data_IF_411264692202
#
_entry.id   IF_411264692202
#
_cell.length_a   1.000
_cell.length_b   1.000
_cell.length_c   1.000
_cell.angle_alpha   90.00
_cell.angle_beta   90.00
_cell.angle_gamma   90.00
#
_symmetry.space_group_name_H-M   'P 1'
#
loop_
_entity.id
_entity.type
_entity.pdbx_description
1 polymer ?
#
# COMPACT_ATOMS: atom_id res chain seq x y z
N UNK A 1 -39.98 -22.77 3.72
CA UNK A 1 -40.39 -21.57 3.32
C UNK A 1 -39.34 -20.56 2.84
N UNK A 2 -39.03 -20.20 0.96
CA UNK A 2 -37.86 -19.73 0.49
C UNK A 2 -37.97 -18.15 0.54
N UNK A 3 -36.73 -17.58 1.24
CA UNK A 3 -36.55 -16.20 0.70
C UNK A 3 -36.84 -15.23 -0.14
N UNK A 4 -37.38 -14.24 -0.49
CA UNK A 4 -37.39 -13.48 -1.88
C UNK A 4 -36.50 -12.73 -2.47
N UNK A 5 -35.85 -12.95 -3.86
CA UNK A 5 -34.63 -12.40 -4.35
C UNK A 5 -35.04 -10.57 -4.55
N UNK A 6 -34.78 -9.92 -3.68
CA UNK A 6 -35.16 -8.33 -4.12
C UNK A 6 -33.79 -8.26 -4.72
N UNK A 7 -34.23 -7.60 -6.20
CA UNK A 7 -33.40 -6.97 -7.52
C UNK A 7 -32.95 -5.71 -6.65
N UNK A 8 -31.70 -5.39 -6.67
CA UNK A 8 -31.19 -3.73 -6.52
C UNK A 8 -31.23 -3.88 -7.72
N UNK A 9 -31.74 -2.82 -8.47
CA UNK A 9 -31.62 -2.12 -9.53
C UNK A 9 -30.13 -1.17 -9.37
N UNK A 10 -29.48 -0.95 -10.37
CA UNK A 10 -28.16 -0.25 -10.51
C UNK A 10 -28.07 0.76 -10.45
N UNK A 11 -27.95 1.74 -9.57
CA UNK A 11 -27.95 3.35 -9.60
C UNK A 11 -26.86 3.31 -10.68
N UNK A 12 -27.76 4.68 -11.60
CA UNK A 12 -27.01 5.18 -12.43
C UNK A 12 -26.30 6.76 -12.14
N UNK A 13 -24.69 5.92 -12.07
CA UNK A 13 -23.90 6.58 -11.75
C UNK A 13 -24.18 7.95 -12.68
N UNK A 14 -24.18 9.09 -11.93
CA UNK A 14 -23.82 10.31 -13.28
C UNK A 14 -22.21 10.43 -13.45
N UNK A 15 -21.88 10.32 -14.77
CA UNK A 15 -20.61 10.79 -15.52
C UNK A 15 -20.20 11.97 -15.30
N UNK A 16 -19.18 12.23 -13.85
CA UNK A 16 -18.40 13.73 -13.80
C UNK A 16 -17.81 13.83 -14.79
N UNK A 17 -17.96 14.92 -16.10
CA UNK A 17 -16.67 14.94 -16.83
C UNK A 17 -15.30 15.29 -16.48
N UNK A 18 -14.40 14.13 -16.84
CA UNK A 18 -13.76 15.09 -16.31
C UNK A 18 -13.30 15.94 -17.17
N UNK A 19 -12.81 17.29 -16.47
CA UNK A 19 -12.20 18.18 -17.27
C UNK A 19 -10.61 18.00 -17.78
N UNK A 20 -10.46 18.22 -19.56
CA UNK A 20 -9.56 17.49 -19.65
C UNK A 20 -8.34 18.62 -18.98
N UNK A 21 -6.98 18.57 -19.13
CA UNK A 21 -6.01 19.73 -19.02
C UNK A 21 -5.85 20.67 -20.13
N UNK A 22 -6.13 20.19 -21.42
CA UNK A 22 -5.96 21.03 -22.38
C UNK A 22 -7.17 22.01 -22.52
N UNK A 23 -8.59 22.08 -22.39
CA UNK A 23 -9.42 23.41 -21.65
C UNK A 23 -8.55 24.66 -20.91
N UNK A 24 -8.07 24.29 -20.01
CA UNK A 24 -6.94 25.43 -19.25
C UNK A 24 -5.88 26.28 -20.34
N UNK A 25 -5.66 25.67 -21.27
CA UNK A 25 -4.25 25.88 -22.00
C UNK A 25 -5.45 26.73 -23.10
N UNK A 26 -6.60 25.82 -23.67
CA UNK A 26 -6.87 26.66 -24.52
C UNK A 26 -7.96 28.14 -24.45
N UNK A 27 -7.62 28.01 -23.33
CA UNK A 27 -8.70 29.04 -22.34
C UNK A 27 -7.35 30.58 -22.58
N UNK A 28 -6.26 30.29 -22.41
CA UNK A 28 -5.15 30.89 -22.30
C UNK A 28 -4.44 30.93 -23.43
N UNK A 29 -4.13 30.31 -24.30
CA UNK A 29 -3.76 30.26 -25.54
C UNK A 29 -4.72 30.71 -26.85
N UNK A 30 -5.92 30.66 -26.90
CA UNK A 30 -7.21 31.51 -27.77
C UNK A 30 -7.36 32.68 -27.44
N UNK A 31 -6.71 33.67 -26.56
CA UNK A 31 -6.38 34.79 -26.88
C UNK A 31 -5.18 35.42 -27.15
N UNK A 32 -4.45 34.82 -27.02
CA UNK A 32 -2.97 35.16 -27.95
C UNK A 32 -3.01 34.79 -29.48
N UNK A 33 -3.55 33.62 -30.26
CA UNK A 33 -3.47 33.48 -31.35
C UNK A 33 -4.99 34.35 -32.30
N UNK A 34 -5.50 34.82 -31.73
CA UNK A 34 -6.07 36.04 -32.40
C UNK A 34 -5.77 37.29 -33.04
N UNK A 35 -4.20 37.50 -32.39
CA UNK A 35 -3.64 38.16 -32.72
C UNK A 35 -2.65 38.47 -34.16
N UNK A 36 -2.28 37.40 -34.42
CA UNK A 36 -1.69 36.96 -35.17
C UNK A 36 -1.96 37.14 -37.01
N UNK A 37 -3.34 36.97 -37.34
CA UNK A 37 -4.06 36.99 -38.53
C UNK A 37 -4.34 38.52 -38.87
N UNK A 38 -3.28 39.17 -39.21
CA UNK A 38 -3.37 40.56 -39.86
C UNK A 38 -2.23 41.58 -40.15
N UNK A 39 -1.06 40.47 -40.32
CA UNK A 39 0.04 41.06 -40.67
C UNK A 39 -0.14 41.23 -41.94
N UNK A 40 -1.01 42.68 -42.62
CA UNK A 40 -0.71 43.24 -43.88
C UNK A 40 0.93 43.35 -44.16
N UNK A 41 1.12 42.87 -45.43
CA UNK A 41 2.42 43.42 -46.43
C UNK A 41 2.66 44.52 -45.95
N UNK A 42 3.41 44.99 -45.30
CA UNK A 42 4.01 46.30 -44.87
C UNK A 42 5.11 46.89 -46.34
N UNK A 43 5.49 46.48 -47.30
CA UNK A 43 5.96 46.54 -48.68
C UNK A 43 5.29 47.53 -49.31
N UNK A 44 3.75 47.91 -49.20
CA UNK A 44 2.96 48.07 -50.34
C UNK A 44 3.05 50.36 -49.74
N UNK A 45 2.99 50.37 -48.38
CA UNK A 45 3.10 51.85 -47.65
C UNK A 45 3.77 52.93 -47.29
N UNK A 46 5.37 52.89 -48.30
CA UNK A 46 6.37 53.38 -47.93
C UNK A 46 6.99 54.43 -49.29
N UNK A 47 6.21 54.68 -50.16
CA UNK A 47 6.17 55.86 -51.08
C UNK A 47 5.32 56.54 -50.74
N UNK A 48 4.36 57.17 -50.07
CA UNK A 48 2.61 58.24 -50.41
C UNK A 48 3.21 59.32 -49.05
N UNK A 49 4.26 58.65 -47.91
CA UNK A 49 4.33 59.15 -46.79
C UNK A 49 5.78 60.45 -46.78
N UNK A 50 6.33 60.67 -47.81
CA UNK A 50 8.27 61.14 -48.18
C UNK A 50 7.75 62.11 -48.54
N UNK A 51 6.38 63.42 -48.89
CA UNK A 51 5.80 64.92 -48.89
C UNK A 51 5.16 65.48 -48.23
N UNK A 52 5.39 65.24 -47.19
CA UNK A 52 5.29 66.01 -45.74
C UNK A 52 5.66 66.84 -44.74
N UNK A 53 7.26 66.09 -44.99
CA UNK A 53 8.36 66.74 -44.13
C UNK A 53 8.42 68.06 -44.25
N UNK A 54 7.76 69.13 -44.13
CA UNK A 54 7.66 70.42 -44.15
C UNK A 54 6.90 71.15 -43.04
N UNK A 55 8.07 71.88 -42.34
CA UNK A 55 7.70 73.04 -41.17
C UNK A 55 6.62 73.27 -40.04
N UNK A 56 6.96 71.64 -39.61
CA UNK A 56 6.06 71.81 -38.21
C UNK A 56 7.51 71.99 -36.79
N UNK A 57 7.08 73.70 -36.61
CA UNK A 57 8.81 73.90 -35.53
C UNK A 57 7.91 73.15 -34.05
N UNK A 58 9.00 72.03 -33.69
CA UNK A 58 9.17 71.49 -32.61
C UNK A 58 9.09 72.33 -31.57
N UNK A 59 7.51 71.77 -30.38
CA UNK A 59 7.39 72.76 -29.83
C UNK A 59 8.70 72.36 -28.44
N UNK A 60 9.44 73.62 -28.00
CA UNK A 60 10.38 73.63 -26.67
C UNK A 60 10.24 72.68 -25.93
N UNK A 61 10.45 71.36 -25.51
CA UNK A 61 10.10 70.47 -24.72
C UNK A 61 10.26 71.14 -22.97
N UNK A 62 9.46 71.71 -22.52
CA UNK A 62 9.08 72.42 -21.46
C UNK A 62 9.83 71.40 -20.01
N UNK A 63 10.46 71.57 -19.29
CA UNK A 63 11.09 70.72 -17.80
C UNK A 63 9.87 70.24 -17.20
N UNK A 64 8.49 70.95 -17.23
CA UNK A 64 7.89 69.77 -16.52
C UNK A 64 7.76 68.58 -17.48
N UNK A 65 7.65 68.34 -19.01
CA UNK A 65 7.76 67.18 -19.48
C UNK A 65 8.55 66.47 -18.92
N UNK A 66 9.90 66.59 -19.19
CA UNK A 66 10.93 65.68 -18.22
C UNK A 66 10.64 64.92 -16.82
N UNK A 67 10.15 66.46 -16.23
CA UNK A 67 9.43 66.04 -14.18
C UNK A 67 8.65 64.93 -14.82
N UNK A 68 7.39 65.12 -15.63
CA UNK A 68 6.14 64.07 -15.41
C UNK A 68 7.18 62.96 -16.02
N UNK A 69 7.53 62.67 -16.82
CA UNK A 69 8.68 61.57 -17.19
C UNK A 69 8.85 60.73 -16.39
N UNK A 70 10.03 61.35 -15.93
CA UNK A 70 10.78 60.90 -14.17
C UNK A 70 9.43 60.00 -13.81
N UNK A 71 8.61 61.25 -13.05
CA UNK A 71 7.91 60.48 -11.90
C UNK A 71 6.74 58.83 -12.47
N UNK A 72 6.93 59.07 -13.70
CA UNK A 72 5.38 58.07 -14.54
C UNK A 72 6.63 56.87 -14.58
N UNK A 73 8.33 57.13 -15.25
CA UNK A 73 9.30 55.98 -14.81
C UNK A 73 9.48 55.05 -13.82
N UNK A 74 9.61 56.27 -12.39
CA UNK A 74 9.61 55.95 -10.97
C UNK A 74 8.82 54.88 -10.48
N UNK A 75 7.37 55.63 -11.02
CA UNK A 75 5.99 54.99 -10.70
C UNK A 75 6.30 53.44 -11.32
N UNK A 76 6.53 53.37 -12.65
CA UNK A 76 6.32 51.67 -13.37
C UNK A 76 7.32 51.31 -13.09
N UNK A 77 8.62 51.64 -12.26
CA UNK A 77 9.74 50.86 -11.71
C UNK A 77 9.71 50.51 -10.10
N UNK A 78 8.76 50.99 -9.35
CA UNK A 78 8.09 50.53 -8.53
C UNK A 78 7.06 49.88 -8.53
N UNK A 79 5.89 49.92 -9.24
CA UNK A 79 5.27 48.35 -9.57
C UNK A 79 5.33 47.54 -10.13
N UNK A 80 6.57 47.58 -10.93
CA UNK A 80 7.29 46.25 -11.50
C UNK A 80 8.19 45.70 -10.38
N UNK A 81 8.87 46.27 -9.68
CA UNK A 81 9.66 46.01 -8.00
C UNK A 81 8.74 45.13 -7.20
N UNK A 82 7.15 45.76 -7.24
CA UNK A 82 6.59 44.91 -6.19
C UNK A 82 5.88 43.68 -6.60
N UNK A 83 6.09 43.76 -8.13
CA UNK A 83 5.03 42.54 -8.85
C UNK A 83 6.25 41.74 -8.90
N UNK A 84 7.26 42.14 -8.97
CA UNK A 84 8.39 40.62 -9.20
C UNK A 84 8.92 40.36 -7.95
N UNK A 85 8.33 41.20 -6.43
CA UNK A 85 9.12 41.07 -5.40
C UNK A 85 7.88 40.06 -5.05
N UNK A 86 6.64 39.81 -5.05
CA UNK A 86 5.68 39.14 -4.53
C UNK A 86 5.68 37.88 -5.80
N UNK A 87 5.64 37.83 -6.75
CA UNK A 87 6.02 36.85 -7.64
C UNK A 87 7.07 35.24 -7.02
N UNK A 88 8.34 36.53 -6.30
CA UNK A 88 9.60 35.74 -5.78
C UNK A 88 9.15 35.04 -5.07
N UNK A 89 8.38 36.03 -4.15
CA UNK A 89 8.00 35.55 -2.57
C UNK A 89 6.87 34.09 -2.67
N UNK A 90 6.42 33.84 -3.94
CA UNK A 90 5.47 32.69 -4.44
C UNK A 90 6.26 31.74 -4.77
N UNK A 91 7.42 32.00 -5.79
CA UNK A 91 8.04 31.13 -6.52
C UNK A 91 8.80 30.24 -5.06
N UNK A 92 9.37 31.68 -4.35
CA UNK A 92 10.40 30.69 -3.07
C UNK A 92 9.29 30.21 -2.11
N UNK A 93 8.00 29.94 -2.07
CA UNK A 93 7.16 29.42 -1.11
C UNK A 93 6.73 27.84 -1.72
N UNK A 94 7.77 27.09 -2.92
CA UNK A 94 7.91 25.76 -3.60
C UNK A 94 6.17 25.46 -3.88
N UNK A 95 5.29 26.41 -4.36
CA UNK A 95 3.80 25.23 -4.21
C UNK A 95 3.91 24.63 -4.99
N UNK A 96 2.91 23.82 -4.85
CA UNK A 96 3.20 22.19 -5.63
C UNK A 96 1.29 22.01 -5.77
N UNK A 97 1.05 21.27 -6.47
CA UNK A 97 -0.63 20.94 -7.41
C UNK A 97 -0.36 19.98 -7.42
N UNK A 98 -1.57 18.71 -7.07
CA UNK A 98 -1.74 17.79 -7.45
C UNK A 98 -2.67 17.25 -8.97
N UNK A 99 -1.76 16.64 -9.75
CA UNK A 99 -2.92 16.34 -11.11
C UNK A 99 -2.61 14.41 -10.41
N UNK A 100 -4.06 13.96 -11.39
CA UNK A 100 -4.41 12.40 -11.18
C UNK A 100 -4.68 12.45 -12.09
N UNK A 101 -3.41 11.43 -12.77
CA UNK A 101 -3.81 10.82 -13.82
C UNK A 101 -3.89 8.97 -13.62
N UNK A 102 -5.28 8.81 -14.38
CA UNK A 102 -5.66 7.67 -14.56
C UNK A 102 -4.97 6.52 -15.83
N UNK A 103 -4.36 5.88 -15.78
CA UNK A 103 -3.29 5.14 -16.55
C UNK A 103 -3.81 3.29 -16.86
N UNK A 104 -3.73 3.21 -18.05
CA UNK A 104 -3.73 1.88 -18.16
C UNK A 104 -2.15 1.02 -18.98
N UNK A 105 -1.38 0.93 -18.06
CA UNK A 105 0.00 0.54 -17.92
C UNK A 105 -0.17 -0.84 -18.82
N UNK A 106 0.92 -1.26 -19.78
CA UNK A 106 1.17 -2.97 -20.14
C UNK A 106 1.69 -3.53 -19.85
N UNK A 107 2.73 -3.20 -18.70
CA UNK A 107 3.32 -4.10 -17.25
C UNK A 107 3.11 -2.90 -16.34
N UNK A 108 2.50 -3.96 -14.84
CA UNK A 108 2.57 -3.30 -13.77
C UNK A 108 3.45 -4.20 -12.72
N UNK A 109 4.15 -3.27 -11.67
CA UNK A 109 4.40 -4.17 -10.92
C UNK A 109 3.80 -5.56 -9.79
N UNK A 110 3.40 -6.39 -9.83
CA UNK A 110 2.70 -7.04 -8.73
C UNK A 110 2.52 -7.00 -7.13
N UNK A 111 1.84 -6.80 -6.51
CA UNK A 111 1.62 -6.60 -5.06
C UNK A 111 2.16 -7.89 -4.62
N UNK A 112 2.51 -7.25 -3.51
CA UNK A 112 2.35 -8.17 -2.29
C UNK A 112 1.55 -8.71 -1.90
N UNK A 113 1.09 -10.08 -1.74
CA UNK A 113 0.03 -10.37 -1.32
C UNK A 113 0.59 -11.37 0.25
N UNK A 114 0.07 -10.75 1.11
CA UNK A 114 -0.02 -11.70 2.72
C UNK A 114 -1.43 -12.39 3.07
N UNK A 115 -1.16 -13.41 3.67
CA UNK A 115 -2.36 -14.23 4.21
C UNK A 115 -1.90 -15.17 5.72
N UNK A 116 -2.48 -14.34 6.89
CA UNK A 116 -2.20 -14.72 8.08
C UNK A 116 -3.37 -15.62 8.55
N UNK A 117 -3.30 -17.12 9.49
CA UNK A 117 -4.50 -17.42 9.94
C UNK A 117 -4.80 -16.35 11.64
N UNK A 118 -6.09 -16.36 11.33
CA UNK A 118 -6.63 -15.91 12.08
C UNK A 118 -6.40 -15.92 13.55
N UNK A 119 -6.12 -17.55 13.42
CA UNK A 119 -5.57 -18.11 14.76
C UNK A 119 -4.03 -18.67 15.03
N UNK A 120 -3.08 -17.94 15.27
CA UNK A 120 -1.90 -18.34 15.73
C UNK A 120 -1.11 -19.43 15.67
N UNK A 121 -2.36 -20.46 16.77
CA UNK A 121 -1.70 -21.51 17.74
C UNK A 121 -2.60 -22.38 17.05
N UNK A 122 -1.73 -23.91 16.16
CA UNK A 122 -2.25 -25.01 16.46
C UNK A 122 -3.08 -25.58 18.01
N UNK A 123 -4.04 -25.48 17.95
CA UNK A 123 -4.32 -26.60 18.93
C UNK A 123 -4.09 -27.92 19.84
N UNK A 124 -3.77 -28.78 18.77
CA UNK A 124 -3.23 -30.06 19.29
C UNK A 124 -1.95 -29.94 19.43
N UNK A 125 -0.95 -28.94 18.69
CA UNK A 125 0.21 -28.88 19.03
C UNK A 125 0.63 -28.74 20.77
N UNK A 126 -0.27 -27.34 21.26
CA UNK A 126 -0.15 -26.64 22.25
C UNK A 126 -0.56 -28.13 23.31
N UNK A 127 -1.85 -28.29 23.31
CA UNK A 127 -2.09 -29.27 23.70
C UNK A 127 -1.14 -30.53 24.18
N UNK A 128 -0.09 -31.04 23.17
CA UNK A 128 0.46 -31.70 23.21
C UNK A 128 1.82 -31.60 24.04
N UNK A 129 2.12 -30.38 23.76
CA UNK A 129 3.47 -29.60 24.45
C UNK A 129 3.66 -29.09 25.90
N UNK A 130 2.02 -28.52 26.12
CA UNK A 130 1.34 -28.02 27.79
C UNK A 130 0.36 -28.29 27.66
N UNK A 131 0.19 -29.67 28.56
CA UNK A 131 -0.94 -30.60 29.12
C UNK A 131 -1.68 -30.62 29.68
N UNK A 132 -1.03 -29.55 30.33
CA UNK A 132 -1.29 -28.95 32.25
C UNK A 132 -2.18 -27.39 31.65
N UNK A 133 -2.08 -26.92 30.59
CA UNK A 133 -2.77 -25.40 30.32
C UNK A 133 -3.72 -26.01 29.68
N UNK A 134 -4.28 -27.32 28.97
CA UNK A 134 -5.48 -27.88 28.66
C UNK A 134 -5.94 -28.81 29.35
N UNK A 135 -7.45 -28.79 28.78
CA UNK A 135 -8.59 -29.30 29.58
C UNK A 135 -9.37 -30.45 28.78
N UNK A 136 -10.06 -31.49 29.13
CA UNK A 136 -10.80 -32.29 28.52
C UNK A 136 -12.22 -31.51 29.02
N UNK A 137 -12.99 -31.61 27.91
CA UNK A 137 -14.54 -31.27 27.83
C UNK A 137 -15.15 -31.70 28.56
N UNK A 138 -16.20 -31.45 29.64
CA UNK A 138 -16.60 -32.10 31.10
C UNK A 138 -17.94 -33.15 30.33
N UNK A 139 -18.70 -32.55 29.12
CA UNK A 139 -19.23 -33.13 28.14
C UNK A 139 -18.75 -32.88 26.65
N UNK A 140 -18.58 -33.72 26.31
CA UNK A 140 -18.10 -34.13 24.76
C UNK A 140 -19.14 -33.86 23.95
N UNK A 141 -20.27 -34.77 24.38
CA UNK A 141 -21.22 -34.72 23.34
C UNK A 141 -22.01 -32.91 22.98
N UNK A 142 -22.29 -32.36 23.84
CA UNK A 142 -22.44 -31.07 24.21
C UNK A 142 -21.48 -29.84 23.82
N UNK A 143 -20.20 -30.37 24.01
CA UNK A 143 -19.26 -29.39 23.34
C UNK A 143 -18.80 -29.87 22.04
N UNK A 144 -19.29 -30.80 21.54
CA UNK A 144 -19.30 -31.34 19.82
C UNK A 144 -20.46 -30.65 18.94
N UNK A 145 -21.65 -30.77 19.76
CA UNK A 145 -23.01 -30.01 19.48
C UNK A 145 -22.92 -28.98 18.85
N UNK A 146 -22.29 -27.80 20.03
CA UNK A 146 -21.76 -26.58 19.90
C UNK A 146 -20.78 -26.16 19.09
N UNK A 147 -19.82 -26.82 19.07
CA UNK A 147 -18.57 -26.70 18.16
C UNK A 147 -18.24 -27.85 17.09
N UNK A 148 -19.12 -28.06 16.34
CA UNK A 148 -19.09 -29.14 15.57
C UNK A 148 -17.57 -29.18 14.49
N UNK A 149 -16.66 -27.95 14.17
CA UNK A 149 -15.81 -27.64 13.46
C UNK A 149 -14.16 -28.68 14.57
N UNK A 150 -14.66 -28.64 15.71
CA UNK A 150 -13.40 -28.86 16.67
C UNK A 150 -13.54 -30.60 17.32
N UNK A 151 -14.07 -31.20 16.19
CA UNK A 151 -14.70 -32.86 17.00
C UNK A 151 -14.16 -33.58 16.04
N UNK A 152 -13.73 -33.20 14.79
CA UNK A 152 -13.82 -34.53 13.84
C UNK A 152 -13.68 -35.71 13.94
N UNK A 153 -15.06 -36.16 13.39
CA UNK A 153 -14.34 -37.89 14.08
C UNK A 153 -14.46 -38.76 15.32
N UNK A 154 -15.33 -37.71 16.42
CA UNK A 154 -14.85 -37.90 17.69
C UNK A 154 -13.65 -38.75 18.24
N UNK A 155 -12.49 -38.18 18.69
CA UNK A 155 -11.51 -38.51 19.78
C UNK A 155 -11.83 -37.85 21.18
N UNK A 156 -12.02 -39.73 21.32
CA UNK A 156 -12.09 -39.40 22.81
C UNK A 156 -10.62 -38.79 23.83
N UNK A 157 -9.63 -38.55 23.11
CA UNK A 157 -8.18 -37.69 23.91
C UNK A 157 -8.33 -36.25 23.30
N UNK A 158 -9.92 -35.66 23.02
CA UNK A 158 -10.07 -34.18 22.67
C UNK A 158 -9.45 -33.38 23.98
N UNK A 159 -8.57 -32.35 23.71
CA UNK A 159 -8.22 -31.18 25.05
C UNK A 159 -8.39 -30.27 23.93
N UNK A 160 -8.73 -29.22 24.72
CA UNK A 160 -8.99 -27.79 24.28
C UNK A 160 -7.98 -27.04 25.56
N UNK A 161 -7.62 -25.43 24.85
CA UNK A 161 -6.96 -24.62 26.08
C UNK A 161 -7.76 -24.42 27.37
N UNK A 162 -7.25 -24.52 28.28
CA UNK A 162 -8.34 -23.89 29.66
C UNK A 162 -8.72 -22.73 29.61
N UNK A 163 -9.91 -22.15 28.70
CA UNK A 163 -9.84 -20.45 28.82
C UNK A 163 -9.86 -19.85 30.12
N UNK A 164 -10.96 -20.52 31.32
CA UNK A 164 -10.88 -19.83 32.26
C UNK A 164 -9.61 -19.74 32.87
N UNK A 165 -8.45 -20.42 32.74
CA UNK A 165 -7.50 -20.32 33.46
C UNK A 165 -6.36 -19.20 32.74
N UNK A 166 -6.96 -19.00 31.44
CA UNK A 166 -6.68 -18.10 30.51
C UNK A 166 -6.88 -16.46 30.77
N UNK A 167 -8.83 -16.78 31.00
CA UNK A 167 -9.72 -15.15 30.75
C UNK A 167 -9.06 -14.51 32.17
N UNK A 168 -9.06 -15.40 33.51
CA UNK A 168 -9.04 -14.78 34.76
C UNK A 168 -7.42 -13.70 35.16
N UNK A 169 -6.72 -14.22 34.36
CA UNK A 169 -5.73 -13.44 33.95
C UNK A 169 -5.00 -13.92 32.65
N UNK A 170 -4.61 -13.48 31.79
CA UNK A 170 -3.92 -14.02 30.46
C UNK A 170 -2.32 -14.51 31.20
N UNK A 171 -2.50 -15.34 31.83
CA UNK A 171 -1.55 -16.19 32.32
C UNK A 171 -0.15 -15.95 31.73
N UNK A 172 0.78 -15.13 32.27
CA UNK A 172 2.12 -14.99 31.95
C UNK A 172 3.03 -16.16 31.20
N UNK A 173 2.42 -17.38 31.79
CA UNK A 173 2.99 -19.08 31.67
C UNK A 173 2.16 -19.25 30.32
N UNK A 174 0.98 -18.78 29.82
CA UNK A 174 0.53 -19.22 28.57
C UNK A 174 1.09 -17.84 27.29
N UNK A 175 1.39 -17.16 27.38
CA UNK A 175 1.68 -15.97 26.97
C UNK A 175 3.31 -16.84 26.22
N UNK A 176 4.13 -17.10 27.76
CA UNK A 176 5.17 -17.95 27.49
C UNK A 176 5.29 -19.26 26.61
N UNK A 177 4.29 -19.51 27.26
CA UNK A 177 4.35 -20.82 26.28
C UNK A 177 4.01 -20.68 24.71
N UNK A 178 3.12 -19.96 24.85
CA UNK A 178 2.97 -19.62 23.08
C UNK A 178 4.12 -18.56 22.34
N UNK A 179 4.59 -18.18 23.26
CA UNK A 179 5.74 -17.50 22.69
C UNK A 179 7.40 -18.46 22.30
N UNK A 180 6.90 -19.25 23.35
CA UNK A 180 8.04 -20.44 23.54
C UNK A 180 7.69 -21.65 21.97
N UNK A 181 6.67 -21.79 21.43
CA UNK A 181 6.16 -22.91 20.87
C UNK A 181 6.83 -22.08 19.39
N UNK A 182 6.31 -20.63 18.66
CA UNK A 182 6.84 -19.88 18.36
C UNK A 182 8.13 -19.77 17.80
N UNK A 183 9.02 -19.56 19.21
CA UNK A 183 10.28 -19.73 19.15
C UNK A 183 11.34 -20.80 18.73
N UNK A 184 10.62 -22.18 19.39
CA UNK A 184 10.85 -23.65 18.63
C UNK A 184 11.05 -23.60 17.33
N UNK A 185 10.32 -23.13 16.46
CA UNK A 185 9.98 -22.89 15.02
C UNK A 185 10.68 -22.22 14.83
N UNK A 186 11.02 -21.03 14.77
CA UNK A 186 11.89 -20.08 14.04
C UNK A 186 13.25 -20.41 14.44
N UNK A 187 13.71 -20.91 15.53
CA UNK A 187 14.91 -21.89 15.70
C UNK A 187 15.35 -22.91 15.06
N UNK A 188 14.08 -23.46 13.86
CA UNK A 188 14.54 -25.10 13.62
C UNK A 188 14.53 -26.16 14.74
N UNK A 189 14.42 -25.76 15.31
CA UNK A 189 14.11 -27.17 17.37
C UNK A 189 12.61 -27.93 16.60
N UNK A 190 11.53 -27.21 16.25
CA UNK A 190 10.21 -28.15 15.95
C UNK A 190 10.52 -27.85 14.08
N UNK A 191 10.53 -29.15 13.61
CA UNK A 191 9.93 -29.30 12.56
C UNK A 191 8.29 -29.49 11.69
N UNK A 192 7.65 -29.10 12.62
CA UNK A 192 6.40 -29.13 12.72
C UNK A 192 6.16 -27.54 12.47
N UNK A 193 5.40 -26.78 11.55
CA UNK A 193 4.97 -25.37 11.09
C UNK A 193 3.96 -25.57 12.74
N UNK A 194 3.39 -24.29 13.24
CA UNK A 194 2.77 -24.25 14.44
C UNK A 194 1.58 -23.29 13.70
N UNK A 195 1.88 -22.77 12.24
CA UNK A 195 0.81 -22.09 11.67
C UNK A 195 -0.12 -23.31 11.26
N UNK A 196 -1.43 -22.67 11.31
CA UNK A 196 -3.19 -23.46 10.58
C UNK A 196 -2.84 -23.41 9.28
N UNK A 197 -2.40 -22.54 8.85
CA UNK A 197 -2.50 -21.75 7.68
C UNK A 197 -1.41 -22.16 6.73
N UNK A 198 -1.57 -22.83 5.27
CA UNK A 198 -1.02 -23.23 4.13
C UNK A 198 -1.67 -22.94 2.94
N UNK A 199 -0.53 -22.17 2.40
CA UNK A 199 -0.98 -21.80 1.23
C UNK A 199 -0.12 -22.47 -0.04
N UNK A 200 -0.80 -22.84 -0.88
CA UNK A 200 -0.71 -23.57 -2.74
C UNK A 200 -0.70 -22.86 -3.82
N UNK A 201 0.21 -22.33 -4.21
CA UNK A 201 0.67 -21.56 -5.44
C UNK A 201 1.87 -22.34 -6.00
N UNK A 202 1.17 -21.83 -7.29
CA UNK A 202 2.45 -22.04 -8.98
C UNK A 202 2.83 -21.41 -9.58
N UNK A 203 3.34 -20.16 -8.59
CA UNK A 203 4.29 -19.27 -8.91
C UNK A 203 5.43 -19.41 -8.17
N UNK A 204 6.11 -18.38 -7.64
CA UNK A 204 7.41 -17.76 -6.80
C UNK A 204 7.53 -18.40 -5.71
N UNK A 205 8.35 -19.19 -4.97
CA UNK A 205 8.23 -19.09 -3.51
C UNK A 205 7.49 -18.07 -2.61
N UNK A 206 7.18 -18.53 -1.83
CA UNK A 206 6.37 -17.63 -0.61
C UNK A 206 7.38 -17.13 0.49
N UNK A 207 7.08 -16.30 1.04
CA UNK A 207 8.38 -15.78 2.37
C UNK A 207 6.65 -16.17 3.32
N UNK A 208 8.18 -16.32 4.42
CA UNK A 208 7.41 -17.05 5.89
C UNK A 208 7.38 -15.52 7.02
N UNK A 209 6.42 -14.69 6.99
CA UNK A 209 6.93 -13.41 7.73
C UNK A 209 6.33 -13.59 9.42
N UNK A 210 6.93 -13.11 10.14
CA UNK A 210 6.29 -13.41 11.48
C UNK A 210 5.31 -11.44 12.08
N UNK A 211 4.48 -11.48 11.94
CA UNK A 211 3.91 -10.49 11.96
C UNK A 211 3.29 -10.15 13.47
N UNK A 212 3.61 -9.19 14.19
CA UNK A 212 3.21 -9.11 15.83
C UNK A 212 1.68 -8.50 15.59
N UNK A 213 0.68 -9.18 16.27
CA UNK A 213 -0.61 -9.23 16.45
C UNK A 213 -0.83 -8.25 17.54
N UNK A 214 -1.44 -6.85 17.03
CA UNK A 214 -1.41 -5.62 18.67
C UNK A 214 -2.65 -6.03 19.79
N UNK A 215 -3.87 -6.76 19.04
CA UNK A 215 -5.00 -6.91 19.95
C UNK A 215 -4.79 -8.16 20.64
N UNK A 216 -3.82 -9.31 20.53
CA UNK A 216 -3.87 -10.34 20.96
C UNK A 216 -2.14 -10.26 21.97
N UNK A 217 -1.29 -10.02 21.39
CA UNK A 217 0.25 -9.89 22.10
C UNK A 217 0.75 -11.02 21.61
N UNK A 218 0.25 -11.94 20.43
CA UNK A 218 1.11 -13.28 19.57
C UNK A 218 1.82 -12.56 18.71
N UNK A 219 3.08 -13.04 18.29
CA UNK A 219 3.41 -13.31 16.42
C UNK A 219 2.49 -14.31 15.88
N UNK A 220 2.13 -14.15 14.79
CA UNK A 220 1.34 -14.79 13.94
C UNK A 220 2.60 -14.95 12.77
N UNK A 221 2.31 -16.33 12.50
CA UNK A 221 2.99 -16.73 11.14
C UNK A 221 2.59 -16.55 9.78
N UNK A 222 2.61 -15.72 8.97
CA UNK A 222 2.06 -15.26 7.93
C UNK A 222 3.30 -15.63 6.44
N UNK A 223 2.31 -16.54 5.17
CA UNK A 223 2.77 -16.02 4.17
C UNK A 223 2.89 -15.59 3.09
N UNK A 224 3.83 -14.53 2.56
CA UNK A 224 3.42 -13.38 1.89
C UNK A 224 4.25 -13.67 -0.04
N UNK A 225 3.53 -13.46 -0.54
CA UNK A 225 4.20 -13.77 -2.43
C UNK A 225 4.44 -12.65 -2.39
N UNK A 226 5.38 -12.10 -3.62
CA UNK A 226 6.12 -11.36 -4.21
C UNK A 226 6.17 -9.95 -2.84
N UNK A 227 7.19 -10.32 -2.01
CA UNK A 227 7.80 -9.26 -0.78
C UNK A 227 8.98 -9.47 -0.77
N UNK A 228 9.54 -8.12 -1.25
CA UNK A 228 10.80 -7.73 -2.13
C UNK A 228 11.77 -6.60 -0.81
N UNK A 229 11.02 -6.57 0.54
CA UNK A 229 11.44 -5.32 1.41
C UNK A 229 12.61 -5.40 1.96
N UNK A 230 13.36 -6.27 2.25
CA UNK A 230 14.68 -7.09 2.53
C UNK A 230 15.49 -7.47 1.80
N UNK A 231 15.59 -7.58 0.51
CA UNK A 231 16.32 -8.34 -0.34
C UNK A 231 16.86 -7.61 -1.34
N UNK A 232 18.15 -8.05 -2.73
CA UNK A 232 18.80 -8.12 -3.60
C UNK A 232 17.99 -8.31 -4.56
N UNK A 233 16.21 -8.90 -4.54
CA UNK A 233 15.69 -9.66 -5.64
C UNK A 233 14.44 -8.09 -6.03
N UNK A 234 14.20 -8.27 -7.12
CA UNK A 234 13.40 -7.62 -7.74
C UNK A 234 12.17 -8.09 -7.56
N UNK A 235 10.97 -7.41 -7.44
CA UNK A 235 9.62 -7.59 -7.54
C UNK A 235 9.45 -8.53 -8.70
N UNK A 236 8.51 -9.38 -8.91
CA UNK A 236 7.70 -9.41 -10.10
C UNK A 236 6.58 -8.22 -10.76
N UNK A 237 7.32 -8.27 -12.45
CA UNK A 237 6.31 -8.02 -13.19
C UNK A 237 5.35 -8.85 -13.54
N UNK A 238 4.07 -8.14 -14.12
CA UNK A 238 2.79 -8.57 -15.01
C UNK A 238 2.36 -7.76 -16.21
N UNK A 239 2.57 -8.54 -17.18
CA UNK A 239 2.04 -7.87 -18.45
C UNK A 239 1.00 -8.22 -18.56
N UNK A 240 -0.30 -6.92 -18.91
CA UNK A 240 -1.56 -7.02 -19.22
C UNK A 240 -1.39 -7.17 -20.92
N UNK A 241 -2.24 -8.48 -21.04
CA UNK A 241 -2.74 -8.45 -22.33
C UNK A 241 -3.72 -8.15 -22.84
N UNK A 242 -3.64 -6.36 -23.30
CA UNK A 242 -4.71 -6.22 -23.81
C UNK A 242 -5.51 -6.64 -25.19
N UNK A 243 -4.85 -7.44 -25.86
CA UNK A 243 -5.58 -8.08 -26.74
C UNK A 243 -6.84 -9.12 -26.20
N UNK A 244 -6.99 -9.64 -25.24
CA UNK A 244 -8.43 -10.69 -25.05
C UNK A 244 -9.35 -9.49 -24.29
N UNK A 245 -9.99 -9.01 -25.71
CA UNK A 245 -10.96 -7.81 -25.13
C UNK A 245 -12.12 -8.89 -24.76
N UNK A 246 -12.58 -8.55 -23.38
CA UNK A 246 -14.03 -9.09 -22.53
C UNK A 246 -13.17 -10.45 -21.44
N UNK A 247 -12.09 -10.80 -21.45
CA UNK A 247 -11.35 -11.88 -20.88
C UNK A 247 -11.01 -10.61 -19.45
N UNK A 248 -10.93 -11.01 -18.02
CA UNK A 248 -10.54 -10.79 -16.78
C UNK A 248 -9.27 -11.32 -17.09
N UNK A 249 -8.18 -10.23 -16.93
CA UNK A 249 -7.00 -10.54 -17.02
C UNK A 249 -6.89 -11.52 -15.18
N UNK A 250 -6.87 -12.86 -15.14
CA UNK A 250 -6.10 -13.16 -13.61
C UNK A 250 -4.58 -12.80 -13.26
N UNK A 251 -4.69 -12.44 -12.69
CA UNK A 251 -3.35 -11.65 -11.84
C UNK A 251 -3.11 -12.88 -11.17
N UNK A 252 -3.59 -14.21 -10.55
CA UNK A 252 -2.92 -14.87 -9.35
C UNK A 252 -4.02 -15.96 -9.20
N UNK A 253 -4.17 -16.70 -8.61
CA UNK A 253 -5.04 -18.06 -8.14
C UNK A 253 -4.28 -18.99 -7.22
N UNK A 254 -4.55 -18.86 -6.18
CA UNK A 254 -4.03 -18.73 -4.83
C UNK A 254 -4.90 -19.97 -3.82
N UNK A 255 -4.46 -20.93 -3.77
CA UNK A 255 -5.22 -22.01 -2.92
C UNK A 255 -5.09 -22.46 -1.22
N UNK A 256 -5.56 -21.67 -0.64
CA UNK A 256 -5.27 -21.37 1.11
C UNK A 256 -5.78 -22.57 1.77
N UNK A 257 -5.42 -23.91 2.47
CA UNK A 257 -5.47 -24.89 3.37
C UNK A 257 -5.34 -24.47 4.68
N UNK A 258 -6.51 -24.42 5.72
CA UNK A 258 -6.37 -24.72 6.55
C UNK A 258 -6.50 -25.82 7.49
N UNK A 259 -5.71 -26.28 8.40
CA UNK A 259 -5.16 -27.34 9.49
C UNK A 259 -6.82 -27.85 9.75
N UNK A 260 -7.93 -29.01 9.31
CA UNK A 260 -8.85 -28.99 9.81
C UNK A 260 -9.09 -29.43 11.72
N UNK A 261 -10.05 -28.06 12.13
CA UNK A 261 -10.40 -29.00 13.41
C UNK A 261 -8.89 -28.44 14.57
N UNK A 262 -8.57 -27.68 14.60
CA UNK A 262 -7.51 -27.35 14.98
C UNK A 262 -7.16 -25.56 15.25
N UNK A 263 -8.34 -25.13 15.58
CA UNK A 263 -8.11 -23.85 16.16
C UNK A 263 -7.65 -23.55 18.04
N UNK A 264 -6.84 -22.54 18.08
CA UNK A 264 -6.50 -22.69 19.60
C UNK A 264 -7.84 -22.38 20.41
N UNK A 265 -8.48 -21.40 20.01
CA UNK A 265 -9.94 -20.45 20.24
C UNK A 265 -10.76 -21.07 19.76
N UNK A 266 -11.26 -22.50 20.49
CA UNK A 266 -12.38 -23.53 19.53
C UNK A 266 -13.82 -22.55 19.64
N UNK A 267 -14.71 -21.38 20.06
CA UNK A 267 -15.89 -21.23 20.07
C UNK A 267 -15.22 -19.66 19.12
N UNK A 268 -13.76 -19.31 18.14
CA UNK A 268 -13.86 -19.00 16.91
C UNK A 268 -13.67 -19.31 15.73
N UNK A 269 -14.44 -19.47 15.20
CA UNK A 269 -14.23 -20.08 13.18
C UNK A 269 -13.13 -19.37 12.62
N UNK A 270 -12.32 -20.54 12.73
CA UNK A 270 -10.80 -20.07 11.93
C UNK A 270 -11.01 -19.42 10.51
N UNK A 271 -10.19 -18.16 10.08
CA UNK A 271 -10.47 -17.53 9.03
C UNK A 271 -8.84 -17.36 8.54
N UNK A 272 -9.20 -16.89 7.14
CA UNK A 272 -7.56 -16.34 6.36
C UNK A 272 -7.85 -15.25 6.81
N UNK A 273 -6.95 -14.46 6.94
CA UNK A 273 -6.49 -12.61 7.33
C UNK A 273 -5.63 -12.42 6.51
N UNK A 274 -5.99 -11.60 5.08
CA UNK A 274 -5.32 -11.33 4.08
C UNK A 274 -4.76 -9.28 4.09
N UNK A 275 -4.06 -8.98 2.70
CA UNK A 275 -3.94 -7.95 3.07
C UNK A 275 -2.97 -7.86 1.07
N UNK A 276 -3.31 -6.41 0.83
CA UNK A 276 -2.16 -6.52 -0.83
C UNK A 276 -2.05 -5.07 -0.38
N UNK A 277 -0.36 -5.25 -0.44
CA UNK A 277 0.39 -3.83 0.39
C UNK A 277 1.59 -4.05 -1.31
N UNK A 278 1.91 -2.82 -1.52
CA UNK A 278 3.67 -2.62 -2.31
C UNK A 278 4.87 -3.83 -2.08
N UNK A 279 5.16 -3.92 -2.66
CA UNK A 279 6.55 -5.36 -2.54
C UNK A 279 7.17 -4.99 -1.38
N UNK A 280 7.77 -3.31 -1.50
CA UNK A 280 8.41 -2.96 -0.52
C UNK A 280 8.36 -2.95 0.95
N UNK A 281 7.28 -3.38 1.42
CA UNK A 281 6.57 -3.07 2.48
C UNK A 281 6.09 -4.14 3.26
N UNK A 282 6.65 -4.40 4.44
CA UNK A 282 5.75 -5.30 5.16
C UNK A 282 4.63 -4.48 5.83
N UNK A 283 3.02 -5.21 5.77
CA UNK A 283 1.77 -4.83 5.56
C UNK A 283 1.49 -6.10 7.05
N UNK A 284 1.20 -5.29 8.14
CA UNK A 284 0.08 -6.03 9.34
C UNK A 284 -1.45 -6.34 8.76
N UNK A 285 -1.67 -7.63 8.40
CA UNK A 285 -2.97 -8.00 8.14
C UNK A 285 -4.05 -8.30 9.41
N UNK A 286 -3.85 -7.75 10.28
CA UNK A 286 -4.53 -7.75 11.45
C UNK A 286 -5.07 -6.93 11.62
N UNK A 287 -4.60 -5.53 10.78
CA UNK A 287 -4.95 -4.35 11.41
C UNK A 287 -5.76 -4.06 10.30
N UNK A 288 -6.08 -4.32 9.18
CA UNK A 288 -7.07 -4.06 8.20
C UNK A 288 -8.24 -5.26 8.32
N UNK A 289 -8.18 -6.13 8.76
CA UNK A 289 -9.08 -7.67 8.95
C UNK A 289 -10.01 -7.71 7.71
N UNK A 290 -9.31 -7.90 6.69
CA UNK A 290 -9.67 -8.49 5.34
C UNK A 290 -10.12 -10.04 5.69
N UNK A 291 -10.96 -10.62 5.92
CA UNK A 291 -11.38 -11.75 6.44
C UNK A 291 -11.81 -12.81 5.22
N UNK A 292 -10.96 -13.53 4.92
CA UNK A 292 -12.22 -15.20 4.17
C UNK A 292 -12.04 -15.76 4.97
N UNK A 293 -13.14 -16.27 4.45
CA UNK A 293 -13.84 -17.63 5.18
C UNK A 293 -13.68 -18.94 4.42
N UNK A 294 -13.98 -19.97 5.25
CA UNK A 294 -13.50 -21.30 4.34
C UNK A 294 -14.52 -21.93 3.80
N UNK A 295 -14.06 -22.68 2.85
CA UNK A 295 -15.32 -23.15 1.88
C UNK A 295 -15.80 -21.81 0.44
N UNK A 296 -15.35 -20.87 0.67
CA UNK A 296 -15.36 -19.55 -0.24
C UNK A 296 -14.62 -19.80 -1.02
N UNK A 297 -15.12 -18.99 -2.55
CA UNK A 297 -13.88 -18.64 -3.38
C UNK A 297 -14.73 -17.26 -3.48
N UNK A 298 -12.93 -16.33 -3.48
CA UNK A 298 -13.25 -14.81 -3.51
C UNK A 298 -12.88 -14.14 -5.01
N UNK A 299 -13.19 -13.20 -5.66
CA UNK A 299 -12.63 -12.85 -6.78
C UNK A 299 -12.12 -11.50 -6.09
N UNK A 300 -10.65 -11.39 -6.14
CA UNK A 300 -10.51 -9.41 -5.68
C UNK A 300 -9.90 -8.97 -6.72
N UNK A 301 -10.30 -7.80 -7.07
CA UNK A 301 -10.29 -7.02 -8.10
C UNK A 301 -8.92 -5.96 -7.69
N UNK A 302 -8.16 -5.68 -7.66
CA UNK A 302 -6.73 -4.90 -7.69
C UNK A 302 -6.88 -3.39 -8.06
N UNK A 303 -6.57 -2.59 -7.49
CA UNK A 303 -5.92 -0.86 -8.06
C UNK A 303 -5.16 -0.86 -7.22
N UNK A 304 -4.40 -0.45 -8.81
CA UNK A 304 -2.50 0.24 -7.92
C UNK A 304 -3.11 2.05 -7.93
N UNK A 305 -2.22 2.00 -7.01
CA UNK A 305 -2.02 3.58 -7.21
C UNK A 305 -0.58 3.73 -6.66
N UNK A 306 -0.21 4.89 -7.67
CA UNK A 306 1.05 5.49 -7.33
C UNK A 306 1.02 6.82 -7.32
N UNK A 307 1.99 7.78 -6.37
CA UNK A 307 2.06 8.52 -5.67
C UNK A 307 3.69 9.61 -6.12
N UNK A 308 3.60 10.31 -6.92
CA UNK A 308 4.59 10.77 -7.39
C UNK A 308 5.33 12.18 -6.65
N UNK A 309 6.22 12.30 -5.81
CA UNK A 309 6.12 13.36 -4.91
C UNK A 309 7.67 14.21 -5.25
N UNK A 310 7.94 15.04 -5.30
CA UNK A 310 8.82 16.33 -5.77
C UNK A 310 9.66 16.26 -4.50
N UNK A 311 11.23 16.41 -5.20
CA UNK A 311 12.32 16.07 -4.17
C UNK A 311 12.16 17.75 -3.33
N UNK A 312 13.17 17.75 -2.47
CA UNK A 312 13.94 19.03 -1.90
C UNK A 312 13.97 19.61 -3.08
N UNK A 313 14.00 21.29 -2.63
CA UNK A 313 13.55 21.81 -2.17
C UNK A 313 11.51 21.74 -1.89
N UNK A 314 10.62 21.30 -2.38
CA UNK A 314 9.43 21.31 -2.42
C UNK A 314 8.69 20.33 -1.06
N UNK A 315 8.19 20.72 -0.12
CA UNK A 315 7.49 20.59 0.82
C UNK A 315 6.58 19.18 0.61
N UNK A 316 7.13 18.48 -0.21
CA UNK A 316 6.59 16.88 -0.16
C UNK A 316 7.60 15.44 0.65
N UNK A 317 8.41 15.74 1.22
CA UNK A 317 9.38 15.12 1.81
C UNK A 317 9.56 13.89 1.21
N UNK A 318 9.96 14.27 0.02
CA UNK A 318 10.40 12.93 -0.99
C UNK A 318 11.69 12.34 -0.77
N UNK A 319 11.95 11.08 -0.26
CA UNK A 319 12.85 10.02 -0.27
C UNK A 319 13.00 9.26 -1.51
N UNK A 320 13.50 9.20 -2.73
CA UNK A 320 13.96 7.86 -3.50
C UNK A 320 14.52 6.42 -3.01
N UNK A 321 13.79 6.14 -2.06
CA UNK A 321 14.20 4.64 -1.30
C UNK A 321 14.49 3.86 -2.31
N UNK A 322 14.44 3.70 -3.39
CA UNK A 322 14.75 2.94 -4.81
C UNK A 322 16.06 3.21 -5.40
N UNK A 323 16.59 4.72 -5.61
CA UNK A 323 17.53 5.25 -6.05
C UNK A 323 18.72 4.91 -5.10
N UNK A 324 18.52 5.21 -3.41
CA UNK A 324 19.25 4.93 -2.15
C UNK A 324 19.81 3.68 -2.24
N UNK A 325 18.77 2.36 -2.42
CA UNK A 325 19.01 1.13 -2.62
C UNK A 325 20.10 0.72 -3.30
N UNK A 326 19.70 1.71 -5.05
CA UNK A 326 20.71 0.75 -5.79
C UNK A 326 22.36 1.19 -5.95
N UNK A 327 22.17 2.99 -5.10
CA UNK A 327 23.50 3.15 -5.07
C UNK A 327 23.93 2.78 -3.67
N UNK A 328 23.35 2.21 -2.65
CA UNK A 328 24.03 1.18 -1.59
C UNK A 328 24.21 -0.16 -1.79
N UNK A 329 24.87 -0.67 -3.42
CA UNK A 329 24.47 -1.99 -4.04
C UNK A 329 23.70 -2.98 -3.48
N UNK A 330 22.74 -2.23 -3.60
CA UNK A 330 21.38 -3.02 -3.33
C UNK A 330 21.08 -3.56 -1.83
N UNK A 331 21.39 -2.64 -1.08
CA UNK A 331 21.43 -2.92 0.57
C UNK A 331 20.50 -1.56 0.92
N UNK A 332 19.83 -1.59 1.72
CA UNK A 332 18.61 -0.77 2.73
C UNK A 332 17.35 -1.08 2.55
N UNK A 333 16.79 0.03 3.08
CA UNK A 333 15.07 -0.13 3.36
C UNK A 333 14.74 0.75 2.00
N UNK A 334 13.95 0.14 0.69
CA UNK A 334 13.28 -0.18 -0.09
C UNK A 334 12.03 1.12 0.12
N UNK A 335 11.38 1.52 1.38
CA UNK A 335 10.54 2.07 1.61
C UNK A 335 10.42 3.24 3.16
N UNK A 336 10.00 3.93 3.26
CA UNK A 336 10.15 5.15 4.58
C UNK A 336 9.27 3.74 5.48
N UNK A 337 8.50 3.05 5.40
CA UNK A 337 7.68 1.75 6.76
C UNK A 337 9.30 0.98 6.74
N UNK A 338 10.02 0.53 5.81
CA UNK A 338 11.07 0.00 6.30
C UNK A 338 12.23 0.03 6.44
N UNK A 339 12.01 1.80 6.30
CA UNK A 339 13.13 2.76 7.30
C UNK A 339 12.72 2.90 8.34
N UNK A 340 11.62 3.48 9.17
CA UNK A 340 11.37 3.49 10.25
C UNK A 340 11.54 2.34 10.77
N UNK A 341 11.07 1.03 10.57
CA UNK A 341 11.24 -0.06 11.14
C UNK A 341 12.97 -0.52 11.54
N UNK A 342 13.87 -0.55 10.65
CA UNK A 342 15.13 -0.82 10.89
C UNK A 342 15.31 0.39 11.63
N UNK A 343 15.26 1.35 11.73
CA UNK A 343 15.41 2.62 12.70
C UNK A 343 15.39 1.92 14.23
N UNK A 344 14.15 1.76 14.50
CA UNK A 344 13.47 0.98 15.56
C UNK A 344 14.07 -0.04 16.37
N UNK A 345 14.66 -1.29 15.57
CA UNK A 345 15.33 -2.07 15.55
C UNK A 345 16.90 -1.87 15.99
N UNK A 346 17.30 -0.86 15.11
CA UNK A 346 18.80 -0.39 15.50
C UNK A 346 18.77 0.30 17.17
N UNK A 347 17.66 0.84 17.35
CA UNK A 347 18.04 1.62 18.77
C UNK A 347 17.09 0.85 19.31
N UNK A 348 16.46 -0.27 19.66
CA UNK A 348 16.28 -1.39 20.11
C UNK A 348 17.39 -2.34 20.62
N UNK A 349 18.71 -2.44 20.17
CA UNK A 349 19.96 -3.19 19.79
C UNK A 349 20.84 -2.28 20.60
N UNK A 350 20.86 -1.23 20.17
CA UNK A 350 21.58 -0.30 20.96
C UNK A 350 21.28 0.03 22.30
N UNK A 351 20.08 0.25 23.21
CA UNK A 351 19.42 0.67 24.43
C UNK A 351 19.41 -0.68 25.36
N UNK A 352 18.80 -1.58 24.46
CA UNK A 352 18.89 -2.85 25.32
C UNK A 352 19.85 -3.88 25.45
N UNK A 353 20.76 -4.03 24.21
CA UNK A 353 21.21 -5.02 23.87
C UNK A 353 20.59 -6.58 23.70
N UNK A 354 19.44 -6.20 23.53
CA UNK A 354 18.69 -7.22 22.61
C UNK A 354 18.17 -7.25 20.87
N UNK A 355 18.10 -8.04 20.58
CA UNK A 355 18.11 -8.37 19.27
C UNK A 355 16.51 -9.03 19.10
N UNK A 356 15.71 -8.35 18.40
CA UNK A 356 14.33 -8.31 18.44
C UNK A 356 13.92 -9.93 17.48
N UNK A 357 13.22 -10.57 17.95
CA UNK A 357 13.25 -12.08 17.76
C UNK A 357 13.22 -12.59 16.44
N UNK A 358 12.50 -11.01 15.28
CA UNK A 358 11.98 -11.50 14.26
C UNK A 358 13.05 -11.04 13.47
N UNK A 359 14.63 -10.90 13.46
CA UNK A 359 15.50 -10.31 13.07
C UNK A 359 17.01 -12.15 12.65
N UNK A 360 16.27 -12.58 13.82
CA UNK A 360 17.21 -13.93 13.45
C UNK A 360 16.76 -15.18 12.43
N UNK A 361 15.24 -14.98 11.89
CA UNK A 361 14.75 -15.71 11.31
C UNK A 361 15.75 -15.84 9.40
N UNK A 362 16.14 -17.34 9.27
CA UNK A 362 16.28 -17.54 7.98
C UNK A 362 14.65 -18.12 7.50
N UNK A 363 14.11 -18.16 6.16
CA UNK A 363 13.28 -19.07 5.62
C UNK A 363 13.51 -20.62 5.55
N UNK A 364 12.58 -21.04 5.02
CA UNK A 364 12.52 -22.72 5.27
C UNK A 364 11.63 -23.43 4.52
N UNK A 365 11.94 -24.17 3.91
CA UNK A 365 10.26 -24.83 2.50
C UNK A 365 10.21 -26.12 3.46
N UNK A 366 8.71 -26.11 2.42
CA UNK A 366 8.15 -27.19 2.47
C UNK A 366 6.40 -27.63 2.28
N UNK A 367 5.60 -28.10 1.29
CA UNK A 367 4.75 -28.67 0.77
C UNK A 367 3.16 -28.69 2.02
N UNK A 368 1.95 -28.78 1.79
CA UNK A 368 0.48 -28.94 0.68
C UNK A 368 -0.84 -28.87 0.79
N UNK A 369 -1.26 -28.82 0.01
CA UNK A 369 -2.95 -28.90 -0.43
C UNK A 369 -3.39 -27.15 0.11
N UNK A 370 -5.08 -27.06 -0.19
CA UNK A 370 -5.24 -25.89 -0.66
C UNK A 370 -7.07 -25.41 -0.35
N UNK A 371 -7.30 -23.91 -0.36
CA UNK A 371 -8.32 -23.39 -0.67
C UNK A 371 -8.95 -22.64 -1.58
N UNK A 372 -9.75 -22.44 -2.37
CA UNK A 372 -9.41 -21.29 -3.76
C UNK A 372 -9.40 -19.80 -3.41
N UNK A 373 -8.91 -19.16 -4.06
CA UNK A 373 -8.78 -17.47 -3.84
C UNK A 373 -8.64 -17.23 -5.61
N UNK A 374 -9.42 -16.32 -6.38
CA UNK A 374 -8.56 -15.87 -7.65
C UNK A 374 -8.40 -14.15 -7.47
N UNK A 375 -7.49 -13.48 -7.24
CA UNK A 375 -6.55 -12.44 -8.04
C UNK A 375 -7.13 -11.67 -9.43
N UNK A 376 -7.84 -10.60 -9.72
CA UNK A 376 -8.20 -10.03 -10.86
C UNK A 376 -7.71 -8.99 -11.21
#
# INVERSE_FOLDING_TARGET
MTPAKRRIKPRKNKTVAAFTENEFLEATSGRIDKFSENVRDPSRRTRDLREQTNQGAFPKKSAADKILKGVILIFCISCFLYQSTNFFMLYFTYPTTLSLIVTNPEVIIKPALTFCSSDPVNRIHFCTEYPNLCKKPSNLTEFCEKYPFNCGGYNSNLRIPDLEKIEGNFTLKTLEAIQHMHLSYIHGQSKRNPSNLRVQWSGSEMKENFIFNQLNGFYSICNSLNLHSDGNAEPEKWTINSSKRGGRNMIDYIALQMANNESFLYERFPKVIFSVHSPFVHDNPHILQNELKLGHRYEIDVRLKEEYLLPHPYPTDCTDYNDLWRENNKTGPRSQETCKKKCYVTFEEQCWKCTPLWKKMKPNEKYMQGILVQVI
#
